data_IF_491962333945
#
_entry.id   IF_491962333945
#
_cell.length_a   1.000
_cell.length_b   1.000
_cell.length_c   1.000
_cell.angle_alpha   90.00
_cell.angle_beta   90.00
_cell.angle_gamma   90.00
#
_symmetry.space_group_name_H-M   'P 1'
#
loop_
_entity.id
_entity.type
_entity.pdbx_description
1 polymer ?
#
# COMPACT_ATOMS: atom_id res chain seq x y z
N UNK A 1 -0.03 5.39 14.65
CA UNK A 1 -0.22 3.80 15.32
C UNK A 1 -0.59 3.03 14.44
N UNK A 2 -1.35 2.60 13.02
CA UNK A 2 -0.91 2.06 12.41
C UNK A 2 0.35 1.10 11.60
N UNK A 3 1.40 2.42 11.39
CA UNK A 3 2.59 2.32 11.07
C UNK A 3 3.42 1.22 12.07
N UNK A 4 3.30 1.59 13.32
CA UNK A 4 3.61 0.59 14.35
C UNK A 4 3.08 -0.91 14.37
N UNK A 5 2.07 -0.68 14.51
CA UNK A 5 1.53 -2.41 13.75
C UNK A 5 1.50 -2.98 12.60
N UNK A 6 2.36 -2.11 11.72
CA UNK A 6 2.67 -2.71 10.28
C UNK A 6 4.08 -3.09 10.75
N UNK A 7 5.11 -2.72 11.45
CA UNK A 7 6.03 -3.42 11.31
C UNK A 7 6.26 -4.19 12.55
N UNK A 8 6.02 -4.61 13.33
CA UNK A 8 5.35 -5.41 14.29
C UNK A 8 4.74 -7.03 14.47
N UNK A 9 3.67 -6.70 13.70
CA UNK A 9 2.92 -8.03 13.49
C UNK A 9 2.68 -8.28 11.97
N UNK A 10 3.33 -7.41 10.91
CA UNK A 10 3.57 -7.99 9.57
C UNK A 10 4.98 -7.71 8.90
N UNK A 11 4.66 -9.07 7.76
CA UNK A 11 5.97 -9.49 6.99
C UNK A 11 5.85 -9.15 5.67
N UNK A 12 6.78 -8.61 5.27
CA UNK A 12 6.63 -9.00 3.18
C UNK A 12 6.82 -7.37 2.94
N UNK A 13 6.92 -7.90 1.48
CA UNK A 13 7.37 -6.27 0.49
C UNK A 13 5.91 -5.44 1.37
N UNK A 14 6.93 -3.81 0.49
CA UNK A 14 5.65 -2.90 0.68
C UNK A 14 4.70 -3.15 0.24
N UNK A 15 3.50 -2.94 0.60
CA UNK A 15 1.81 -2.83 0.10
C UNK A 15 1.70 -4.26 -0.11
N UNK A 16 2.39 -5.47 0.28
CA UNK A 16 2.23 -6.76 -0.25
C UNK A 16 2.50 -7.78 1.50
N UNK A 17 1.93 -7.13 2.25
CA UNK A 17 2.34 -7.39 3.62
C UNK A 17 1.43 -8.54 4.33
N UNK A 18 1.82 -9.72 4.53
CA UNK A 18 0.41 -11.05 5.68
C UNK A 18 1.14 -10.74 7.08
N UNK A 19 0.66 -10.93 7.71
CA UNK A 19 0.88 -11.51 9.18
C UNK A 19 1.84 -12.54 9.58
N UNK A 20 2.77 -11.74 10.41
CA UNK A 20 4.32 -12.36 11.01
C UNK A 20 3.61 -13.74 11.47
N UNK A 21 4.27 -15.26 11.37
CA UNK A 21 4.10 -15.81 11.89
C UNK A 21 4.58 -15.89 13.47
N UNK A 22 3.94 -15.41 14.32
CA UNK A 22 4.23 -16.00 15.69
C UNK A 22 3.08 -16.50 17.20
N UNK A 23 3.36 -17.79 17.01
CA UNK A 23 2.88 -18.61 18.08
C UNK A 23 2.67 -17.85 19.33
N UNK A 24 3.56 -17.55 19.72
CA UNK A 24 3.25 -16.35 20.93
C UNK A 24 2.58 -15.32 20.79
N UNK A 25 2.42 -14.49 19.84
CA UNK A 25 1.69 -13.01 19.88
C UNK A 25 0.31 -13.40 19.66
N UNK A 26 -0.07 -14.68 19.21
CA UNK A 26 -1.52 -15.62 18.77
C UNK A 26 -1.77 -15.74 20.18
N UNK A 27 -1.07 -16.93 20.76
CA UNK A 27 -1.26 -17.33 22.48
C UNK A 27 -1.80 -16.20 23.06
N UNK A 28 -1.22 -15.38 22.93
CA UNK A 28 -1.50 -13.44 24.00
C UNK A 28 -2.76 -12.61 23.24
N UNK A 29 -3.25 -13.71 22.36
CA UNK A 29 -4.77 -12.96 21.85
C UNK A 29 -4.07 -11.28 20.95
N UNK A 30 -2.99 -11.29 20.55
CA UNK A 30 -2.35 -9.94 20.41
C UNK A 30 -2.76 -9.69 18.62
N UNK A 31 -3.01 -10.83 18.02
CA UNK A 31 -3.77 -10.54 16.37
C UNK A 31 -5.25 -10.18 16.51
N UNK A 32 -5.60 -10.35 17.61
CA UNK A 32 -6.96 -9.82 17.55
C UNK A 32 -7.18 -8.62 17.86
N UNK A 33 -6.24 -8.15 19.61
CA UNK A 33 -6.20 -6.82 19.64
C UNK A 33 -5.93 -5.80 18.20
N UNK A 34 -5.13 -6.56 17.26
CA UNK A 34 -4.53 -5.63 16.06
C UNK A 34 -5.80 -5.28 15.07
N UNK A 35 -6.37 -6.41 14.88
CA UNK A 35 -7.77 -6.45 14.32
C UNK A 35 -8.70 -5.64 14.59
N UNK A 36 -8.75 -5.19 16.40
CA UNK A 36 -9.60 -4.25 16.69
C UNK A 36 -9.15 -3.34 17.07
N UNK A 37 -7.84 -2.45 16.50
CA UNK A 37 -7.15 -1.09 16.19
C UNK A 37 -7.39 -0.89 15.03
N UNK A 38 -7.32 -1.42 13.88
CA UNK A 38 -7.68 -1.21 12.67
C UNK A 38 -9.37 -1.12 12.44
N UNK A 39 -9.99 -1.93 13.37
CA UNK A 39 -10.91 -1.31 13.05
C UNK A 39 -11.53 -0.02 13.93
N UNK A 40 -10.98 0.65 14.98
CA UNK A 40 -11.05 2.17 15.30
C UNK A 40 -10.13 2.57 14.71
N UNK A 41 -8.99 2.82 14.12
CA UNK A 41 -8.96 3.37 13.38
C UNK A 41 -9.40 4.08 12.13
N UNK A 42 -10.15 2.60 11.73
CA UNK A 42 -11.27 3.26 10.12
C UNK A 42 -12.36 4.11 10.83
N UNK A 43 -13.11 3.62 11.90
CA UNK A 43 -14.29 4.12 12.22
C UNK A 43 -13.93 5.57 12.91
N UNK A 44 -12.81 5.53 13.43
CA UNK A 44 -12.39 7.38 13.63
C UNK A 44 -11.95 8.12 12.41
N UNK A 45 -11.84 7.61 10.93
CA UNK A 45 -11.31 7.97 9.97
C UNK A 45 -9.85 8.42 10.64
N UNK A 46 -8.88 7.57 10.90
CA UNK A 46 -7.71 7.29 11.14
C UNK A 46 -6.87 6.66 9.88
N UNK A 47 -6.04 5.99 9.81
CA UNK A 47 -5.14 5.87 8.39
C UNK A 47 -5.37 4.45 8.55
N UNK A 48 -6.06 4.01 7.44
CA UNK A 48 -6.37 3.04 6.54
C UNK A 48 -5.07 1.68 6.54
N UNK A 49 -5.28 0.88 6.57
CA UNK A 49 -3.84 -0.53 6.88
C UNK A 49 -3.30 -0.12 5.29
N UNK A 50 -3.83 0.04 4.10
CA UNK A 50 -3.72 -0.26 2.61
C UNK A 50 -1.88 -0.86 2.25
N UNK A 51 -1.69 -1.84 3.44
CA UNK A 51 -0.22 -3.03 3.03
C UNK A 51 -0.69 -4.08 2.96
N UNK A 52 -1.88 -4.70 3.25
CA UNK A 52 -2.27 -6.24 3.15
C UNK A 52 -1.54 -6.80 2.02
N UNK A 53 -1.49 -7.98 1.44
CA UNK A 53 -1.69 -8.59 0.51
C UNK A 53 -2.83 -8.87 0.44
N UNK A 54 -2.92 -9.30 -1.36
CA UNK A 54 -4.10 -9.45 -2.01
C UNK A 54 -4.61 -11.07 -1.03
N UNK A 55 -4.09 -11.86 -1.22
CA UNK A 55 -4.30 -13.39 -0.50
C UNK A 55 -4.77 -13.25 0.86
N UNK A 56 -3.99 -12.15 1.71
CA UNK A 56 -4.56 -11.95 2.93
C UNK A 56 -6.16 -11.26 3.07
N UNK A 57 -5.91 -10.18 2.27
CA UNK A 57 -7.47 -9.66 2.12
C UNK A 57 -9.00 -10.57 1.93
N UNK A 58 -8.13 -11.47 0.97
CA UNK A 58 -9.43 -12.68 0.57
C UNK A 58 -9.38 -13.37 1.57
N UNK A 59 -8.86 -13.62 2.37
CA UNK A 59 -9.43 -14.52 3.40
C UNK A 59 -9.92 -13.68 4.34
N UNK A 60 -9.82 -12.67 4.18
CA UNK A 60 -10.53 -11.72 5.37
C UNK A 60 -12.15 -11.48 5.06
N UNK A 61 -12.33 -11.16 3.59
CA UNK A 61 -13.41 -11.39 3.17
C UNK A 61 -14.40 -12.62 2.86
N UNK A 62 -13.98 -13.93 2.60
CA UNK A 62 -14.16 -15.22 2.33
C UNK A 62 -13.88 -16.03 3.55
N UNK A 63 -13.07 -16.04 4.65
CA UNK A 63 -12.42 -17.22 4.95
C UNK A 63 -11.99 -18.24 4.60
N UNK A 64 -11.22 -18.09 3.46
CA UNK A 64 -10.73 -19.50 2.10
C UNK A 64 -9.69 -19.06 1.96
N UNK A 65 -8.20 -19.86 1.93
CA UNK A 65 -7.28 -19.77 0.87
C UNK A 65 -7.14 -20.50 -0.04
N UNK A 66 -7.32 -20.04 -1.05
CA UNK A 66 -7.66 -20.65 -2.62
C UNK A 66 -6.08 -21.00 -2.73
N UNK A 67 -5.48 -22.54 -2.71
CA UNK A 67 -4.46 -22.86 -2.69
C UNK A 67 -3.82 -22.62 -4.49
N UNK A 68 -4.63 -22.86 -5.14
CA UNK A 68 -4.15 -22.92 -6.91
C UNK A 68 -4.05 -21.03 -7.36
N UNK A 69 -4.09 -20.53 -6.22
CA UNK A 69 -3.99 -18.95 -6.56
C UNK A 69 -2.57 -18.52 -6.16
N UNK A 70 -1.93 -19.03 -5.00
CA UNK A 70 -0.79 -19.16 -4.06
C UNK A 70 0.34 -19.42 -5.34
N UNK A 71 1.41 -18.77 -5.05
CA UNK A 71 2.96 -18.96 -5.93
C UNK A 71 3.99 -17.84 -4.68
N UNK A 72 5.11 -18.76 -5.32
CA UNK A 72 6.21 -18.12 -4.28
C UNK A 72 7.06 -16.68 -4.18
N UNK A 73 6.10 -15.92 -5.17
CA UNK A 73 5.82 -14.45 -4.10
C UNK A 73 5.45 -14.57 -3.73
N UNK A 74 4.61 -15.12 -3.12
CA UNK A 74 3.11 -14.59 -2.40
C UNK A 74 3.84 -15.38 -0.53
N UNK A 75 5.08 -15.83 -0.90
CA UNK A 75 5.65 -15.87 0.94
C UNK A 75 6.02 -15.17 1.61
N UNK A 76 5.66 -14.15 2.42
CA UNK A 76 5.85 -13.07 2.99
C UNK A 76 7.57 -13.77 3.99
N UNK A 77 7.26 -14.38 4.66
CA UNK A 77 8.75 -15.04 5.23
C UNK A 77 9.94 -15.18 5.00
N UNK A 78 10.87 -14.35 5.69
CA UNK A 78 12.04 -14.32 4.60
C UNK A 78 12.98 -15.13 4.59
N UNK A 79 12.83 -16.27 5.79
CA UNK A 79 13.63 -17.46 5.68
C UNK A 79 13.39 -18.35 4.73
N UNK A 80 11.75 -18.66 4.85
CA UNK A 80 10.85 -19.55 3.30
C UNK A 80 11.54 -18.83 2.08
N UNK A 81 11.43 -17.92 2.34
CA UNK A 81 11.57 -17.32 0.85
C UNK A 81 13.42 -17.62 0.47
N UNK A 82 14.28 -17.72 1.46
CA UNK A 82 15.24 -18.15 1.38
C UNK A 82 15.65 -19.77 1.05
N UNK A 83 14.95 -20.30 1.49
CA UNK A 83 14.65 -22.13 1.19
C UNK A 83 14.26 -21.87 -0.08
N UNK A 84 13.27 -21.48 -0.54
CA UNK A 84 12.50 -21.66 -2.07
C UNK A 84 14.12 -20.91 -2.96
N UNK A 85 14.54 -20.00 -2.83
CA UNK A 85 15.32 -19.99 -3.46
C UNK A 85 16.92 -20.44 -3.70
N UNK A 86 17.27 -21.47 -2.59
CA UNK A 86 17.92 -22.27 -2.76
C UNK A 86 17.23 -23.81 -3.39
N UNK A 87 16.53 -23.75 -2.99
CA UNK A 87 15.52 -25.72 -3.41
C UNK A 87 15.80 -24.81 -5.18
N UNK A 88 15.64 -23.86 -5.90
CA UNK A 88 15.58 -23.69 -7.12
C UNK A 88 16.99 -23.72 -8.02
N UNK A 89 17.60 -23.02 -7.09
CA UNK A 89 19.35 -23.10 -7.22
C UNK A 89 20.20 -24.45 -7.12
N UNK A 90 19.66 -25.32 -6.56
CA UNK A 90 19.88 -26.57 -6.00
C UNK A 90 20.89 -27.11 -7.01
N UNK A 91 22.14 -28.15 -6.63
CA UNK A 91 22.24 -29.45 -7.43
C UNK A 91 22.39 -30.33 -6.25
N UNK A 92 22.11 -31.54 -6.88
CA UNK A 92 21.80 -32.52 -6.35
C UNK A 92 22.33 -33.02 -4.16
N UNK A 93 23.50 -32.51 -4.47
CA UNK A 93 24.94 -32.70 -3.47
C UNK A 93 24.04 -31.54 -2.69
N UNK A 94 23.72 -30.16 -2.96
CA UNK A 94 23.23 -29.31 -1.84
C UNK A 94 21.69 -29.43 -1.41
N UNK A 95 20.80 -29.95 -2.65
CA UNK A 95 19.42 -30.03 -2.31
C UNK A 95 19.33 -31.67 -0.93
N UNK A 96 20.48 -31.98 -0.61
CA UNK A 96 20.73 -33.19 0.35
C UNK A 96 20.29 -32.79 1.58
N UNK A 97 21.58 -31.48 1.72
CA UNK A 97 21.66 -30.20 2.83
C UNK A 97 20.47 -29.87 3.06
N UNK A 98 19.00 -29.30 2.36
CA UNK A 98 17.87 -28.69 2.55
C UNK A 98 17.00 -29.91 2.95
N UNK A 99 17.15 -30.98 3.46
CA UNK A 99 15.72 -32.22 3.25
C UNK A 99 15.34 -31.99 4.31
N UNK A 100 15.83 -31.77 5.76
CA UNK A 100 15.35 -31.59 7.11
C UNK A 100 13.98 -30.29 7.30
N UNK A 101 14.53 -29.21 6.41
CA UNK A 101 14.20 -27.86 5.87
C UNK A 101 12.66 -28.22 5.61
N UNK A 102 12.79 -29.04 3.90
CA UNK A 102 12.02 -29.62 3.23
C UNK A 102 10.70 -30.39 4.01
N UNK A 103 11.29 -31.43 4.47
CA UNK A 103 10.19 -32.25 5.52
C UNK A 103 9.71 -31.09 6.40
N UNK A 104 10.01 -30.72 6.87
CA UNK A 104 9.67 -29.49 8.43
C UNK A 104 8.12 -28.98 7.67
N UNK A 105 8.27 -28.35 6.67
CA UNK A 105 7.26 -27.87 5.12
C UNK A 105 6.47 -28.45 5.09
N UNK A 106 6.72 -30.08 5.53
CA UNK A 106 5.42 -30.85 5.30
C UNK A 106 5.33 -31.83 3.59
N UNK A 107 6.56 -31.82 3.08
CA UNK A 107 7.09 -31.91 1.83
C UNK A 107 7.20 -33.62 2.13
N UNK A 108 5.92 -34.60 1.48
CA UNK A 108 6.93 -36.36 1.49
C UNK A 108 6.85 -36.92 0.08
N UNK A 109 6.99 -35.85 -0.65
CA UNK A 109 7.51 -37.09 -2.00
C UNK A 109 9.31 -37.26 -2.01
N UNK A 110 9.73 -37.64 -3.17
CA UNK A 110 10.71 -37.75 -3.23
C UNK A 110 11.76 -36.49 -3.39
N UNK A 111 12.60 -36.31 -2.71
CA UNK A 111 13.30 -35.01 -2.77
C UNK A 111 14.54 -35.22 -3.81
N UNK A 112 14.51 -34.48 -4.67
CA UNK A 112 15.75 -34.64 -6.30
C UNK A 112 15.32 -33.69 -6.83
N UNK A 113 16.15 -32.95 -7.63
CA UNK A 113 16.33 -31.78 -8.76
C UNK A 113 15.19 -31.94 -9.58
N UNK A 114 15.04 -32.77 -9.89
CA UNK A 114 14.07 -33.28 -10.95
C UNK A 114 12.31 -32.95 -10.46
N UNK A 115 12.46 -32.80 -9.06
CA UNK A 115 10.86 -32.51 -8.33
C UNK A 115 11.18 -31.17 -7.53
N UNK A 116 11.95 -29.84 -8.16
CA UNK A 116 11.43 -28.95 -7.81
C UNK A 116 10.65 -28.15 -7.50
N UNK A 117 10.02 -28.06 -8.26
CA UNK A 117 8.28 -27.29 -8.35
C UNK A 117 8.13 -28.09 -7.15
N UNK A 118 7.09 -28.76 -6.95
CA UNK A 118 6.44 -30.30 -6.15
C UNK A 118 7.00 -29.30 -4.66
N UNK A 119 8.35 -29.62 -4.20
CA UNK A 119 8.99 -28.66 -3.26
C UNK A 119 8.73 -27.85 -3.04
N UNK A 120 9.14 -26.76 -3.81
CA UNK A 120 8.64 -24.79 -3.82
C UNK A 120 7.47 -24.84 -3.72
N UNK A 121 6.57 -25.64 -4.01
CA UNK A 121 4.99 -25.48 -4.03
C UNK A 121 4.36 -26.29 -2.63
N UNK A 122 5.40 -27.40 -2.07
CA UNK A 122 4.82 -27.47 -0.61
C UNK A 122 5.08 -26.46 0.67
N UNK A 123 6.45 -25.63 0.15
CA UNK A 123 6.87 -24.71 1.05
C UNK A 123 6.21 -23.32 0.66
N UNK A 124 5.76 -22.99 -0.44
CA UNK A 124 4.83 -22.25 -0.48
C UNK A 124 3.71 -22.26 0.02
N UNK A 125 3.05 -23.37 0.20
CA UNK A 125 1.48 -24.02 0.98
C UNK A 125 1.81 -24.00 2.51
N UNK A 126 2.90 -24.69 2.90
CA UNK A 126 3.16 -24.49 3.97
C UNK A 126 3.31 -22.87 5.00
N UNK A 127 4.06 -22.19 4.09
CA UNK A 127 4.31 -20.54 4.67
C UNK A 127 2.92 -20.15 4.56
N UNK A 128 2.18 -19.83 4.07
CA UNK A 128 0.41 -19.47 3.61
C UNK A 128 -0.42 -19.87 4.68
N UNK A 129 -0.47 -21.24 4.83
CA UNK A 129 -1.60 -21.85 5.49
C UNK A 129 -1.60 -21.94 6.96
N UNK A 130 0.07 -21.78 7.25
CA UNK A 130 0.44 -21.39 8.81
C UNK A 130 -0.10 -20.35 9.25
N UNK A 131 -0.55 -19.11 8.34
CA UNK A 131 -0.71 -18.04 8.84
C UNK A 131 -2.26 -18.28 8.84
N UNK A 132 -3.09 -18.91 8.77
CA UNK A 132 -4.60 -19.15 8.94
C UNK A 132 -4.62 -18.37 10.39
N UNK A 133 -4.36 -19.27 11.54
CA UNK A 133 -4.87 -18.73 12.94
C UNK A 133 -4.93 -17.27 12.56
N UNK A 134 -3.74 -17.01 12.65
CA UNK A 134 -3.55 -15.56 13.17
C UNK A 134 -4.86 -14.47 12.18
N UNK A 135 -4.62 -14.59 11.27
CA UNK A 135 -5.84 -13.58 10.07
C UNK A 135 -6.86 -14.28 10.74
N UNK A 136 -7.68 -15.41 11.35
CA UNK A 136 -8.68 -16.21 11.88
C UNK A 136 -9.09 -14.49 13.15
N UNK A 137 -7.83 -14.84 14.46
CA UNK A 137 -7.67 -14.30 15.45
C UNK A 137 -7.74 -12.86 14.76
N UNK A 138 -6.92 -12.08 14.05
CA UNK A 138 -7.51 -10.40 13.26
C UNK A 138 -8.58 -10.59 13.08
N UNK A 139 -9.27 -11.15 11.98
CA UNK A 139 -11.06 -11.39 11.72
C UNK A 139 -11.75 -11.25 12.82
N UNK A 140 -11.12 -11.71 13.65
CA UNK A 140 -12.14 -11.86 15.54
C UNK A 140 -12.20 -10.44 15.86
N UNK A 141 -10.88 -9.56 15.86
CA UNK A 141 -11.10 -8.01 16.34
C UNK A 141 -11.98 -7.05 15.15
N UNK A 142 -11.48 -7.50 13.97
CA UNK A 142 -12.23 -6.46 12.95
C UNK A 142 -13.79 -6.81 13.08
N UNK A 143 -14.52 -7.71 13.99
CA UNK A 143 -15.75 -7.70 14.04
C UNK A 143 -16.26 -6.24 15.22
N UNK A 144 -15.22 -5.67 15.39
CA UNK A 144 -15.24 -4.14 16.36
C UNK A 144 -16.24 -3.61 15.46
N UNK A 145 -17.13 -2.42 16.13
CA UNK A 145 -17.94 -1.52 15.13
C UNK A 145 -18.52 -2.53 13.81
N UNK A 146 -18.83 -3.79 13.64
CA UNK A 146 -19.30 -4.64 12.42
C UNK A 146 -18.20 -4.67 10.91
N UNK A 147 -17.30 -3.97 11.35
CA UNK A 147 -16.23 -3.93 10.22
C UNK A 147 -16.10 -5.05 9.43
N UNK A 148 -15.54 -6.16 9.75
CA UNK A 148 -15.86 -7.26 9.29
C UNK A 148 -17.18 -8.03 8.36
N UNK A 149 -18.18 -7.65 8.90
CA UNK A 149 -19.43 -7.45 7.97
C UNK A 149 -19.65 -6.85 6.89
N UNK A 150 -19.05 -5.41 7.07
CA UNK A 150 -19.07 -4.32 5.61
C UNK A 150 -18.20 -5.08 4.81
N UNK A 151 -16.86 -5.53 5.48
CA UNK A 151 -15.49 -6.52 4.50
C UNK A 151 -16.44 -7.69 3.86
N UNK A 152 -16.93 -8.19 4.57
CA UNK A 152 -17.62 -9.44 3.90
C UNK A 152 -19.09 -9.32 2.78
N UNK A 153 -19.62 -7.88 2.81
CA UNK A 153 -20.78 -7.25 2.38
C UNK A 153 -20.33 -6.83 0.88
N UNK A 154 -19.02 -5.85 1.27
CA UNK A 154 -18.59 -5.21 0.12
C UNK A 154 -17.06 -5.25 0.14
N UNK A 155 -16.93 -6.68 -0.53
CA UNK A 155 -15.18 -6.92 -0.42
C UNK A 155 -14.72 -6.01 -1.29
N UNK A 156 -15.50 -5.41 -2.96
CA UNK A 156 -14.27 -4.04 -3.58
C UNK A 156 -14.38 -2.84 -3.03
N UNK A 157 -15.08 -2.45 -2.11
CA UNK A 157 -15.51 -1.11 -1.60
C UNK A 157 -14.20 -1.50 -0.88
N UNK A 158 -14.47 -2.00 0.09
CA UNK A 158 -13.47 -2.17 1.39
C UNK A 158 -12.10 -2.56 1.17
N UNK A 159 -11.66 -3.65 -0.49
CA UNK A 159 -10.43 -3.40 -0.77
C UNK A 159 -9.07 -2.38 -0.77
N UNK A 160 -9.65 -1.17 -0.87
CA UNK A 160 -8.29 0.12 -1.00
C UNK A 160 -8.24 0.28 0.18
N UNK A 161 -9.10 -0.13 1.40
CA UNK A 161 -8.70 0.32 2.83
C UNK A 161 -7.28 -0.52 3.33
N UNK A 162 -7.43 -1.95 3.16
CA UNK A 162 -6.62 -3.13 3.58
C UNK A 162 -5.50 -3.56 1.89
N UNK A 163 -5.89 -3.10 1.30
CA UNK A 163 -4.93 -3.19 -0.26
C UNK A 163 -4.14 -2.03 -0.68
N UNK A 164 -3.35 -1.92 -1.01
CA UNK A 164 -3.19 -0.37 -1.88
C UNK A 164 -3.53 -0.54 -3.06
N UNK A 165 -4.63 0.11 -3.27
CA UNK A 165 -5.23 0.35 -4.64
C UNK A 165 -4.10 1.10 -5.42
N UNK A 166 -3.65 0.63 -6.22
CA UNK A 166 -3.25 1.54 -7.59
C UNK A 166 -4.14 2.71 -7.70
N UNK A 167 -3.67 3.74 -7.62
CA UNK A 167 -4.06 4.81 -8.50
C UNK A 167 -3.20 6.16 -7.53
N UNK A 168 -2.36 5.90 -7.00
CA UNK A 168 -1.37 7.72 -7.07
C UNK A 168 -0.01 6.70 -7.16
N UNK A 169 0.56 6.71 -8.21
CA UNK A 169 2.15 6.54 -8.41
C UNK A 169 3.01 7.50 -7.97
N UNK A 170 3.38 7.45 -6.72
CA UNK A 170 4.79 8.48 -6.03
C UNK A 170 6.04 7.97 -6.80
N UNK A 171 6.82 9.01 -8.00
CA UNK A 171 7.95 8.13 -8.55
C UNK A 171 8.72 9.26 -7.19
N UNK A 172 9.30 8.51 -5.86
CA UNK A 172 9.90 8.97 -4.77
C UNK A 172 11.39 8.30 -5.26
N UNK A 173 12.22 9.40 -4.85
CA UNK A 173 14.15 8.95 -4.87
C UNK A 173 13.85 8.19 -3.82
N UNK A 174 15.45 7.01 -3.77
CA UNK A 174 15.79 6.17 -3.75
C UNK A 174 15.74 6.28 -1.65
N UNK A 175 15.13 5.18 -1.30
CA UNK A 175 15.35 5.38 0.53
C UNK A 175 15.95 5.87 0.98
N UNK A 176 16.05 6.90 1.79
CA UNK A 176 17.37 7.14 2.99
C UNK A 176 17.85 8.13 2.44
N UNK A 177 17.82 9.12 1.49
CA UNK A 177 18.29 9.81 0.72
C UNK A 177 17.89 11.23 1.50
N UNK A 178 17.94 12.45 1.45
CA UNK A 178 17.25 13.89 1.82
C UNK A 178 16.76 14.18 0.96
N UNK A 179 16.56 13.56 0.23
CA UNK A 179 15.40 14.28 -1.39
C UNK A 179 14.21 13.07 -0.96
N UNK A 180 14.15 11.92 -0.52
CA UNK A 180 13.13 10.99 -0.62
C UNK A 180 12.24 11.61 0.57
N UNK A 181 13.10 11.92 1.73
CA UNK A 181 11.96 12.54 2.84
C UNK A 181 11.43 13.84 2.63
N UNK A 182 12.44 14.80 1.94
CA UNK A 182 11.54 15.91 1.62
C UNK A 182 10.12 15.99 0.09
N UNK A 183 10.46 14.71 -0.39
CA UNK A 183 9.20 14.52 -1.14
C UNK A 183 8.50 13.55 -0.18
N UNK A 184 8.61 12.83 0.63
CA UNK A 184 7.41 12.45 1.38
C UNK A 184 6.61 13.53 2.26
N UNK A 185 7.42 14.11 2.60
CA UNK A 185 7.05 15.41 3.56
C UNK A 185 6.28 16.06 2.54
N UNK A 186 5.93 16.59 1.07
CA UNK A 186 5.33 17.35 0.25
C UNK A 186 4.44 16.28 -0.20
N UNK A 187 4.13 14.96 -0.15
CA UNK A 187 3.03 14.03 0.22
C UNK A 187 2.13 14.25 1.22
N UNK A 188 2.77 14.37 2.25
CA UNK A 188 1.77 14.25 3.54
C UNK A 188 1.20 15.36 3.56
N UNK A 189 2.35 16.74 2.90
CA UNK A 189 1.41 17.85 2.96
C UNK A 189 0.21 18.05 2.29
N UNK A 190 0.23 17.33 1.19
CA UNK A 190 -1.17 17.04 0.29
C UNK A 190 -1.88 16.28 0.88
N UNK A 191 -1.97 15.43 1.93
CA UNK A 191 -2.72 14.65 2.36
C UNK A 191 -3.64 15.51 3.25
N UNK A 192 -2.48 16.20 4.21
CA UNK A 192 -2.81 17.40 5.50
C UNK A 192 -3.70 18.05 4.88
N UNK A 193 -3.31 19.24 3.54
CA UNK A 193 -4.09 20.32 2.72
C UNK A 193 -5.35 19.26 2.38
N UNK A 194 -6.00 18.29 1.80
CA UNK A 194 -7.21 17.54 1.37
C UNK A 194 -8.01 17.31 2.67
N UNK A 195 -7.16 16.47 3.55
CA UNK A 195 -8.21 16.11 4.75
C UNK A 195 -8.55 17.71 5.50
N UNK A 196 -7.46 18.95 5.58
CA UNK A 196 -8.44 19.92 6.25
C UNK A 196 -9.19 20.71 5.58
N UNK A 197 -9.22 20.45 4.29
CA UNK A 197 -10.65 20.58 3.07
C UNK A 197 -11.74 20.25 3.24
N UNK A 198 -11.58 18.94 3.89
CA UNK A 198 -12.74 18.22 3.94
C UNK A 198 -13.84 19.05 4.94
N UNK A 199 -13.19 19.45 5.91
CA UNK A 199 -13.32 20.31 7.73
C UNK A 199 -13.83 21.69 7.13
N UNK A 200 -14.02 21.98 6.16
CA UNK A 200 -14.24 23.46 6.49
C UNK A 200 -15.41 23.52 5.66
N UNK A 201 -16.81 24.66 5.97
CA UNK A 201 -17.81 24.33 5.25
C UNK A 201 -17.81 25.64 3.62
N UNK A 202 -18.28 24.72 2.85
CA UNK A 202 -18.25 24.69 1.54
C UNK A 202 -18.08 26.23 0.96
N UNK A 203 -17.21 27.21 0.71
CA UNK A 203 -17.30 28.58 -0.14
C UNK A 203 -16.80 27.74 -1.76
N UNK A 204 -17.68 28.37 -2.51
CA UNK A 204 -17.16 28.28 -3.96
C UNK A 204 -16.04 28.30 -5.01
N UNK A 205 -14.88 28.44 -3.96
CA UNK A 205 -13.73 28.65 -4.38
C UNK A 205 -12.67 27.56 -3.27
N UNK A 206 -13.25 26.99 -2.46
CA UNK A 206 -12.58 25.81 -1.17
C UNK A 206 -11.93 25.11 -2.45
N UNK A 207 -10.64 24.74 -2.23
CA UNK A 207 -10.32 23.18 -2.25
C UNK A 207 -10.97 22.25 -2.10
N UNK A 208 -11.51 21.01 -2.86
CA UNK A 208 -12.18 19.79 -2.33
C UNK A 208 -10.82 18.76 -2.78
N UNK A 209 -11.14 17.46 -2.27
CA UNK A 209 -10.42 16.28 -2.90
C UNK A 209 -11.38 15.93 -4.79
N UNK A 210 -12.62 16.25 -5.11
CA UNK A 210 -12.65 16.03 -6.01
C UNK A 210 -12.43 17.35 -6.60
N UNK A 211 -12.19 18.62 -6.41
CA UNK A 211 -11.77 19.70 -7.56
C UNK A 211 -10.48 19.52 -7.32
N UNK A 212 -9.60 19.38 -6.84
CA UNK A 212 -8.26 19.21 -6.50
C UNK A 212 -7.72 17.95 -7.79
N UNK A 213 -8.82 17.06 -7.26
CA UNK A 213 -8.43 15.62 -8.66
C UNK A 213 -9.38 16.09 -10.15
N UNK A 214 -10.24 16.93 -10.20
CA UNK A 214 -10.15 17.81 -11.55
C UNK A 214 -9.59 18.51 -12.19
N UNK A 215 -8.64 19.31 -11.01
CA UNK A 215 -7.28 20.46 -11.22
C UNK A 215 -6.26 19.37 -12.07
N UNK A 216 -5.92 18.26 -11.51
CA UNK A 216 -5.23 17.34 -11.59
C UNK A 216 -5.01 16.78 -13.05
N UNK A 217 -6.39 16.18 -13.16
CA UNK A 217 -6.93 15.21 -14.41
C UNK A 217 -8.05 14.92 -15.09
N UNK A 218 -8.22 16.39 -15.32
CA UNK A 218 -9.34 17.51 -15.87
C UNK A 218 -10.99 16.54 -15.78
N UNK A 219 -11.16 15.46 -14.54
CA UNK A 219 -12.17 15.19 -14.18
C UNK A 219 -12.06 14.91 -12.75
N UNK A 220 -13.03 15.15 -12.22
CA UNK A 220 -13.20 15.56 -10.23
C UNK A 220 -13.93 14.47 -9.80
N UNK A 221 -13.88 12.90 -11.15
CA UNK A 221 -14.65 11.75 -10.15
C UNK A 221 -13.22 10.70 -10.37
N UNK A 222 -13.20 9.49 -9.46
CA UNK A 222 -12.44 8.54 -9.76
C UNK A 222 -13.14 7.44 -11.24
N UNK A 223 -12.84 7.05 -12.01
CA UNK A 223 -13.05 5.81 -13.06
C UNK A 223 -14.10 4.71 -12.50
N UNK A 224 -14.79 4.32 -12.85
CA UNK A 224 -16.08 3.33 -12.67
C UNK A 224 -15.33 2.27 -13.34
N UNK A 225 -15.55 1.82 -14.11
CA UNK A 225 -15.40 0.65 -15.33
C UNK A 225 -13.70 0.28 -14.77
N UNK A 226 -13.31 -0.94 -14.25
CA UNK A 226 -12.20 -1.85 -13.91
C UNK A 226 -11.17 -1.28 -14.86
N UNK A 227 -11.35 -1.23 -16.08
CA UNK A 227 -10.37 -1.09 -17.58
C UNK A 227 -9.91 0.03 -17.16
N UNK A 228 -11.24 1.06 -16.55
CA UNK A 228 -10.46 2.35 -16.65
C UNK A 228 -9.65 2.53 -15.03
N UNK A 229 -10.30 2.57 -14.34
CA UNK A 229 -9.29 2.12 -13.32
C UNK A 229 -8.10 1.72 -13.02
N UNK A 230 -7.74 0.95 -14.18
CA UNK A 230 -6.35 0.37 -14.03
C UNK A 230 -5.36 1.19 -15.13
N UNK A 231 -5.86 2.12 -15.48
CA UNK A 231 -5.00 3.31 -16.12
C UNK A 231 -4.99 4.81 -15.46
N UNK A 232 -5.78 4.70 -14.15
CA UNK A 232 -5.89 5.86 -13.60
C UNK A 232 -4.86 6.46 -12.53
N UNK A 233 -3.81 6.41 -13.12
CA UNK A 233 -2.94 6.70 -11.97
C UNK A 233 -2.46 8.10 -12.21
N UNK A 234 -2.73 8.96 -10.92
CA UNK A 234 -1.77 9.89 -10.94
C UNK A 234 -1.16 10.23 -10.35
N UNK A 235 0.22 10.83 -11.25
CA UNK A 235 1.86 10.99 -11.44
C UNK A 235 2.34 11.85 -10.55
N UNK A 236 2.81 11.92 -9.49
CA UNK A 236 3.16 13.18 -8.82
C UNK A 236 5.02 12.92 -8.83
N UNK A 237 5.62 14.26 -9.33
CA UNK A 237 7.43 14.48 -9.58
C UNK A 237 7.26 15.64 -8.90
N UNK A 238 8.68 15.69 -8.68
CA UNK A 238 9.64 16.57 -7.65
C UNK A 238 10.53 17.40 -8.37
N UNK A 239 10.46 18.52 -8.96
CA UNK A 239 11.56 19.01 -9.09
C UNK A 239 12.36 19.76 -7.96
N UNK A 240 13.45 19.45 -7.89
CA UNK A 240 14.34 19.79 -6.84
C UNK A 240 15.54 20.46 -7.28
N UNK A 241 15.70 20.84 -8.78
CA UNK A 241 16.32 22.04 -9.20
C UNK A 241 16.10 23.01 -10.23
N UNK A 242 14.93 23.48 -9.85
CA UNK A 242 14.33 24.61 -10.40
C UNK A 242 14.74 25.90 -11.17
N UNK A 243 15.67 25.79 -10.69
CA UNK A 243 16.92 27.03 -11.41
C UNK A 243 17.76 26.98 -13.12
N UNK A 244 17.98 25.31 -12.85
CA UNK A 244 18.12 24.55 -14.14
C UNK A 244 16.70 24.76 -15.72
N UNK A 245 15.79 24.63 -15.17
CA UNK A 245 14.37 25.33 -16.06
C UNK A 245 14.11 27.00 -16.23
N UNK A 246 14.26 27.17 -15.26
CA UNK A 246 14.23 28.79 -15.28
C UNK A 246 14.84 29.81 -15.09
N UNK A 247 16.06 29.05 -14.48
CA UNK A 247 17.12 30.24 -14.03
C UNK A 247 16.51 30.92 -12.67
N UNK A 248 17.28 32.33 -12.42
CA UNK A 248 17.18 32.69 -11.01
C UNK A 248 15.58 33.16 -11.05
N UNK A 249 14.75 32.78 -10.13
CA UNK A 249 13.68 33.56 -9.64
C UNK A 249 13.33 33.17 -8.12
N UNK A 250 12.34 33.86 -7.67
CA UNK A 250 11.73 33.66 -6.34
C UNK A 250 10.75 33.00 -5.67
N UNK A 251 9.81 32.27 -6.63
CA UNK A 251 8.79 31.25 -6.47
C UNK A 251 8.67 30.07 -7.99
N UNK A 252 8.26 29.41 -7.21
CA UNK A 252 8.03 28.37 -8.73
C UNK A 252 6.51 27.56 -8.15
N UNK A 253 5.68 27.46 -9.11
CA UNK A 253 4.09 26.70 -9.12
C UNK A 253 4.37 25.52 -9.39
N UNK A 254 3.44 24.47 -9.15
CA UNK A 254 3.34 23.30 -9.53
C UNK A 254 2.48 23.36 -11.48
N UNK A 255 3.45 22.21 -11.70
CA UNK A 255 3.40 22.52 -13.32
C UNK A 255 1.87 20.82 -13.45
N UNK A 256 0.95 21.59 -13.83
CA UNK A 256 0.04 20.35 -13.75
C UNK A 256 -0.31 19.68 -15.59
N UNK A 257 -0.68 18.78 -15.58
CA UNK A 257 -0.40 17.79 -17.34
C UNK A 257 -1.64 17.18 -16.57
N UNK A 258 -3.14 17.10 -16.93
CA UNK A 258 -4.22 16.88 -17.19
C UNK A 258 -4.38 15.29 -17.99
N UNK A 259 -3.84 15.58 -19.20
CA UNK A 259 -3.71 14.57 -19.98
C UNK A 259 -2.86 13.31 -19.75
N UNK A 260 -1.68 13.73 -18.90
CA UNK A 260 -0.81 12.76 -18.59
C UNK A 260 -1.33 12.50 -17.06
N UNK A 261 -1.65 13.06 -16.43
CA UNK A 261 -2.56 12.75 -14.87
C UNK A 261 -1.38 13.18 -13.99
N UNK A 262 0.03 14.28 -14.30
CA UNK A 262 0.88 14.33 -13.56
C UNK A 262 1.08 15.79 -13.29
N UNK A 263 1.22 15.51 -12.30
CA UNK A 263 1.58 17.53 -11.51
C UNK A 263 3.15 17.17 -10.65
N UNK A 264 3.87 18.01 -11.19
CA UNK A 264 5.17 18.32 -10.88
C UNK A 264 5.29 19.61 -9.64
N UNK A 265 5.68 19.01 -8.92
CA UNK A 265 5.68 20.40 -7.34
C UNK A 265 7.29 20.14 -6.94
N UNK A 266 7.80 22.34 -7.51
CA UNK A 266 8.86 22.40 -7.08
C UNK A 266 9.11 22.37 -5.71
N UNK A 267 10.23 21.76 -5.16
CA UNK A 267 10.95 21.32 -4.00
C UNK A 267 11.02 22.19 -2.62
N UNK A 268 12.53 23.53 -3.92
CA UNK A 268 13.14 24.34 -3.36
C UNK A 268 11.84 25.35 -2.26
N UNK A 269 10.83 25.83 -2.92
CA UNK A 269 9.81 26.88 -2.48
C UNK A 269 8.91 26.22 -1.48
N UNK A 270 8.45 25.18 -1.64
CA UNK A 270 7.70 24.51 -0.90
C UNK A 270 8.34 23.61 0.84
N UNK A 271 9.18 24.26 1.30
CA UNK A 271 9.96 23.35 2.10
C UNK A 271 8.94 23.34 3.68
N UNK A 272 8.28 24.63 3.72
CA UNK A 272 7.14 24.42 4.94
C UNK A 272 5.98 23.67 4.60
N UNK A 273 4.68 23.38 5.10
CA UNK A 273 3.38 23.15 5.30
C UNK A 273 2.89 24.72 4.90
N UNK A 274 3.22 25.87 5.52
CA UNK A 274 2.60 27.12 5.28
C UNK A 274 3.07 27.44 3.76
N UNK A 275 4.12 27.68 3.27
CA UNK A 275 5.02 27.98 2.00
C UNK A 275 4.45 26.31 0.77
N UNK A 276 4.20 25.54 1.19
CA UNK A 276 3.49 24.57 -0.02
C UNK A 276 1.88 25.19 0.23
N UNK A 277 1.22 25.17 1.10
CA UNK A 277 0.11 25.20 1.23
C UNK A 277 -0.45 26.72 0.64
N UNK A 278 0.38 27.65 0.47
CA UNK A 278 0.42 28.86 -0.39
C UNK A 278 0.43 28.73 -1.66
N UNK A 279 1.56 28.33 -2.16
CA UNK A 279 2.02 28.26 -3.60
C UNK A 279 0.78 27.15 -4.43
N UNK A 280 0.59 26.20 -3.42
CA UNK A 280 -0.81 25.17 -4.12
C UNK A 280 -1.58 25.88 -4.17
N UNK A 281 -2.36 26.88 -3.11
CA UNK A 281 -3.45 27.21 -3.45
C UNK A 281 -3.89 27.91 -4.79
N UNK A 282 -2.57 29.05 -4.07
CA UNK A 282 -2.22 30.43 -5.60
C UNK A 282 -2.77 29.62 -6.89
N UNK A 283 -1.62 28.70 -7.27
CA UNK A 283 -2.00 27.43 -8.21
C UNK A 283 -3.09 27.00 -8.73
N UNK A 284 -3.57 26.27 -7.85
CA UNK A 284 -5.33 25.74 -8.07
C UNK A 284 -6.35 26.97 -8.31
N UNK A 285 -6.27 28.11 -7.64
CA UNK A 285 -6.89 29.12 -8.29
C UNK A 285 -7.11 29.37 -9.24
N UNK A 286 -5.45 30.00 -9.67
CA UNK A 286 -5.14 30.41 -10.95
C UNK A 286 -5.72 29.71 -11.92
N UNK A 287 -4.87 28.45 -11.70
CA UNK A 287 -5.60 26.90 -12.43
C UNK A 287 -7.06 26.76 -13.21
N UNK A 288 -7.59 27.12 -12.33
CA UNK A 288 -9.35 27.21 -12.69
C UNK A 288 -9.51 28.15 -13.49
N UNK A 289 -8.98 29.44 -13.95
CA UNK A 289 -9.36 30.26 -14.78
C UNK A 289 -9.79 30.16 -16.11
N UNK A 290 -9.52 28.59 -16.58
CA UNK A 290 -9.86 28.35 -17.79
C UNK A 290 -11.05 27.52 -18.01
N UNK A 291 -12.05 27.50 -16.86
CA UNK A 291 -12.95 26.95 -16.84
C UNK A 291 -14.43 27.99 -17.01
N UNK A 292 -14.12 28.75 -17.16
CA UNK A 292 -15.00 30.59 -16.37
C UNK A 292 -15.49 30.94 -17.69
N UNK A 293 -14.82 30.25 -19.03
CA UNK A 293 -15.22 31.05 -20.45
C UNK A 293 -16.12 29.75 -21.18
#
# INVERSE_FOLDING_TARGET
MVAGIETRFFEGPPHQKSPHYSLTDFDSGLFRTVGEILAVSLAQGGHAPTFFSQWAYSYLCNGQINPTQLDKNTVADSQLRLLIDQVESSTEQSLQGLTDEILNCGFTGAISVQHKEPIVRAITLHAVLRLQPMLEQLKEGLQLYGLHLLIKQYPEICQPLFVLGGDVTHFLSEKGTSKHQVELDLVNFIQDLLYESEADENGPRSITPARFLQWITGQGHVPLLPSEKKDFAVVVKFNHNCEADFGNHSICYPVVSSCAKTIVLPVKHMKSYSQFRMVLLEAFHLGQEFNNV
#
